data_IF_131255388254
#
_entry.id   IF_131255388254
#
_cell.length_a   1.000
_cell.length_b   1.000
_cell.length_c   1.000
_cell.angle_alpha   90.00
_cell.angle_beta   90.00
_cell.angle_gamma   90.00
#
_symmetry.space_group_name_H-M   'P 1'
#
loop_
_entity.id
_entity.type
_entity.pdbx_description
1 polymer ?
#
# COMPACT_ATOMS: atom_id res chain seq x y z
N UNK A 1 40.15 -0.90 8.00
CA UNK A 1 39.60 -2.33 7.02
C UNK A 1 38.55 -2.39 7.76
N UNK A 2 37.48 -1.53 8.78
CA UNK A 2 36.37 -1.97 9.52
C UNK A 2 35.12 -1.01 9.41
N UNK A 3 35.42 -0.15 8.10
CA UNK A 3 34.27 1.11 8.24
C UNK A 3 33.09 0.62 6.62
N UNK A 4 33.09 -0.74 5.92
CA UNK A 4 32.61 -0.82 5.23
C UNK A 4 31.55 -2.00 5.13
N UNK A 5 31.54 -2.42 6.61
CA UNK A 5 30.53 -3.61 6.53
C UNK A 5 28.86 -3.06 7.07
N UNK A 6 28.82 -1.70 7.25
CA UNK A 6 27.43 -1.60 7.89
C UNK A 6 26.30 -1.08 7.22
N UNK A 7 26.62 -0.24 5.73
CA UNK A 7 25.86 0.70 5.00
C UNK A 7 25.15 -0.09 4.10
N UNK A 8 25.15 -1.45 3.85
CA UNK A 8 23.90 -2.16 2.88
C UNK A 8 22.97 -2.55 3.25
N UNK A 9 22.72 -2.81 4.71
CA UNK A 9 21.29 -3.28 5.16
C UNK A 9 20.36 -2.11 5.28
N UNK A 10 20.88 -0.78 5.51
CA UNK A 10 19.68 0.47 5.93
C UNK A 10 19.04 0.60 4.70
N UNK A 11 20.24 1.12 3.67
CA UNK A 11 19.73 1.34 2.40
C UNK A 11 18.54 0.26 1.68
N UNK A 12 18.72 -1.05 1.95
CA UNK A 12 17.75 -2.41 1.40
C UNK A 12 16.14 -1.86 2.27
N UNK A 13 16.23 -1.87 3.65
CA UNK A 13 14.82 -1.90 4.25
C UNK A 13 14.36 -0.48 3.89
N UNK A 14 14.72 0.69 3.76
CA UNK A 14 14.09 2.06 3.50
C UNK A 14 13.33 1.99 1.71
N UNK A 15 13.99 1.29 0.81
CA UNK A 15 13.82 1.12 -0.70
C UNK A 15 12.61 0.07 -0.63
N UNK A 16 12.68 -1.02 0.53
CA UNK A 16 11.79 -1.94 0.16
C UNK A 16 10.54 -1.41 1.17
N UNK A 17 10.63 -0.62 1.67
CA UNK A 17 9.44 0.20 2.60
C UNK A 17 8.57 0.79 2.08
N UNK A 18 9.80 1.37 1.18
CA UNK A 18 9.55 2.86 -0.08
C UNK A 18 8.37 1.68 -1.08
N UNK A 19 8.98 0.54 -1.68
CA UNK A 19 8.28 0.28 -2.60
C UNK A 19 7.10 -1.05 -2.19
N UNK A 20 6.71 -1.06 -0.96
CA UNK A 20 5.82 -1.74 -0.12
C UNK A 20 4.55 -0.50 -0.29
N UNK A 21 5.10 0.59 0.15
CA UNK A 21 4.00 1.58 0.33
C UNK A 21 3.50 1.78 -1.14
N UNK A 22 4.53 2.14 -2.03
CA UNK A 22 3.61 2.24 -3.47
C UNK A 22 2.68 1.23 -4.31
N UNK A 23 3.17 -0.20 -4.12
CA UNK A 23 2.54 -1.12 -4.20
C UNK A 23 1.04 -1.07 -3.46
N UNK A 24 1.04 -0.68 -2.20
CA UNK A 24 -0.34 -1.13 -1.43
C UNK A 24 -1.19 0.54 -2.16
N UNK A 25 -0.46 1.48 -2.45
CA UNK A 25 -0.50 2.55 -2.87
C UNK A 25 -1.78 2.34 -4.56
N UNK A 26 -1.00 1.48 -5.23
CA UNK A 26 -1.57 1.51 -6.54
C UNK A 26 -2.81 0.08 -6.33
N UNK A 27 -2.25 -0.52 -5.28
CA UNK A 27 -3.34 -1.87 -5.00
C UNK A 27 -5.06 -1.36 -4.88
N UNK A 28 -4.93 -0.50 -3.50
CA UNK A 28 -5.77 0.91 -3.34
C UNK A 28 -6.41 1.60 -4.48
N UNK A 29 -5.79 1.81 -5.33
CA UNK A 29 -6.20 2.94 -6.73
C UNK A 29 -6.69 1.54 -8.09
N UNK A 30 -6.60 0.60 -7.63
CA UNK A 30 -6.81 -0.82 -8.58
C UNK A 30 -8.44 -0.95 -8.44
N UNK A 31 -8.97 -0.91 -7.32
CA UNK A 31 -10.13 -0.76 -6.68
C UNK A 31 -11.00 -0.32 -7.44
N UNK A 32 -10.74 0.85 -8.02
CA UNK A 32 -11.40 1.92 -8.84
C UNK A 32 -12.36 1.14 -9.90
N UNK A 33 -11.53 0.91 -10.47
CA UNK A 33 -12.09 0.44 -11.48
C UNK A 33 -12.75 -1.49 -11.73
N UNK A 34 -12.81 -1.98 -10.23
CA UNK A 34 -13.64 -3.31 -10.13
C UNK A 34 -15.05 -2.87 -9.78
N UNK A 35 -15.89 -3.93 -10.11
CA UNK A 35 -17.05 -4.26 -10.19
C UNK A 35 -17.14 -5.16 -8.97
N UNK A 36 -17.55 -4.46 -7.84
CA UNK A 36 -17.52 -5.24 -6.26
C UNK A 36 -18.55 -6.51 -6.82
N UNK A 37 -18.02 -7.49 -6.36
CA UNK A 37 -18.56 -8.83 -6.27
C UNK A 37 -19.21 -9.01 -4.72
N UNK A 38 -18.16 -8.46 -3.76
CA UNK A 38 -18.61 -8.83 -2.45
C UNK A 38 -18.82 -7.88 -1.79
N UNK A 39 -19.44 -7.56 -0.52
CA UNK A 39 -19.53 -6.93 0.74
C UNK A 39 -21.26 -6.18 -0.02
N UNK A 40 -20.65 -5.09 0.68
CA UNK A 40 -22.08 -3.58 0.99
C UNK A 40 -21.81 -3.35 -0.76
N UNK A 41 -20.66 -2.98 -1.18
CA UNK A 41 -20.93 -2.02 -2.43
C UNK A 41 -21.48 -3.31 -3.92
N UNK A 42 -21.31 -4.45 -3.29
CA UNK A 42 -22.27 -5.70 -4.66
C UNK A 42 -23.93 -5.39 -5.18
N UNK A 43 -24.18 -4.57 -4.31
CA UNK A 43 -25.35 -4.19 -4.19
C UNK A 43 -25.47 -2.98 -5.41
N UNK A 44 -24.53 -2.68 -5.17
CA UNK A 44 -24.79 -1.63 -6.08
C UNK A 44 -24.48 -1.72 -7.62
N UNK A 45 -23.61 -2.63 -8.17
CA UNK A 45 -23.25 -3.18 -9.19
C UNK A 45 -22.66 -2.28 -10.35
N UNK A 46 -22.76 -2.33 -11.38
CA UNK A 46 -22.18 -1.30 -12.10
C UNK A 46 -21.99 -0.03 -11.42
N UNK A 47 -22.73 0.56 -10.42
CA UNK A 47 -22.38 2.16 -9.95
C UNK A 47 -21.53 2.02 -8.99
N UNK A 48 -21.10 0.74 -8.53
CA UNK A 48 -20.01 0.90 -7.35
C UNK A 48 -19.10 1.27 -8.18
N UNK A 49 -18.37 1.58 -9.65
CA UNK A 49 -17.50 1.39 -10.57
C UNK A 49 -17.42 2.86 -10.49
N UNK A 50 -15.22 3.18 -10.49
CA UNK A 50 -15.01 4.47 -10.29
C UNK A 50 -15.02 4.83 -9.27
N UNK A 51 -15.46 4.05 -7.84
CA UNK A 51 -15.30 4.27 -6.56
C UNK A 51 -14.18 2.94 -6.15
N UNK A 52 -13.14 4.25 -5.24
CA UNK A 52 -12.05 3.45 -4.55
C UNK A 52 -12.67 2.84 -3.54
N UNK A 53 -12.38 1.41 -3.22
CA UNK A 53 -13.19 0.82 -1.74
C UNK A 53 -12.63 1.78 -0.36
N UNK A 54 -13.14 1.37 0.36
CA UNK A 54 -13.28 1.84 1.84
C UNK A 54 -12.36 1.41 2.44
N UNK A 55 -11.89 -0.49 1.95
CA UNK A 55 -11.55 -1.65 2.73
C UNK A 55 -10.23 -1.70 2.31
N UNK A 56 -9.95 -1.09 1.03
CA UNK A 56 -8.53 -1.38 0.42
C UNK A 56 -8.05 -0.22 0.68
N UNK A 57 -8.51 1.19 0.91
CA UNK A 57 -8.05 2.75 1.46
C UNK A 57 -7.41 2.27 2.85
N UNK A 58 -8.38 2.00 3.76
CA UNK A 58 -8.00 1.57 5.42
C UNK A 58 -6.98 0.91 5.02
N UNK A 59 -6.67 -0.27 4.53
CA UNK A 59 -5.51 -1.24 4.32
C UNK A 59 -4.11 -0.64 3.81
N UNK A 60 -4.49 0.58 3.05
CA UNK A 60 -3.01 0.95 2.32
C UNK A 60 -2.80 1.75 3.37
N UNK A 61 -3.64 2.85 4.45
CA UNK A 61 -2.84 3.47 5.42
C UNK A 61 -2.39 2.88 6.53
N UNK A 62 -3.45 1.91 6.69
CA UNK A 62 -2.26 0.67 8.11
C UNK A 62 -0.90 0.37 7.22
N UNK A 63 -0.37 -0.15 6.14
CA UNK A 63 0.95 -0.49 5.67
C UNK A 63 1.85 0.91 5.48
N UNK A 64 0.87 1.86 5.02
CA UNK A 64 1.67 2.95 4.94
C UNK A 64 2.34 3.46 6.63
N UNK A 65 1.42 3.54 7.23
CA UNK A 65 1.64 3.45 8.31
C UNK A 65 3.33 3.03 9.26
N UNK A 66 3.22 1.91 8.60
CA UNK A 66 4.03 0.83 9.44
C UNK A 66 5.28 1.20 8.58
N UNK A 67 5.07 1.15 7.29
CA UNK A 67 6.36 1.39 6.79
C UNK A 67 6.90 3.00 7.17
N UNK A 68 6.35 3.68 6.97
CA UNK A 68 6.77 5.00 7.79
C UNK A 68 7.70 4.69 8.91
N UNK A 69 7.43 4.16 10.03
CA UNK A 69 8.34 3.46 11.08
C UNK A 69 9.98 2.86 10.66
N UNK A 70 10.14 2.84 9.07
CA UNK A 70 11.49 2.52 8.33
C UNK A 70 12.17 3.90 7.81
N UNK A 71 11.15 4.26 7.33
CA UNK A 71 11.52 5.61 6.44
C UNK A 71 11.64 6.83 7.11
N UNK A 72 11.03 6.83 7.89
CA UNK A 72 11.35 8.83 8.78
C UNK A 72 12.48 8.15 9.98
N UNK A 73 12.92 7.22 10.19
CA UNK A 73 13.99 7.24 11.26
C UNK A 73 14.86 7.83 11.26
#
# INVERSE_FOLDING_TARGET
>A
SKSLLNNTNETNINKIADTISLVAKEGMLSTRDIIATKGRASFLGERAKGHIDPGARSSQLAIEAVCNQFINK
#
